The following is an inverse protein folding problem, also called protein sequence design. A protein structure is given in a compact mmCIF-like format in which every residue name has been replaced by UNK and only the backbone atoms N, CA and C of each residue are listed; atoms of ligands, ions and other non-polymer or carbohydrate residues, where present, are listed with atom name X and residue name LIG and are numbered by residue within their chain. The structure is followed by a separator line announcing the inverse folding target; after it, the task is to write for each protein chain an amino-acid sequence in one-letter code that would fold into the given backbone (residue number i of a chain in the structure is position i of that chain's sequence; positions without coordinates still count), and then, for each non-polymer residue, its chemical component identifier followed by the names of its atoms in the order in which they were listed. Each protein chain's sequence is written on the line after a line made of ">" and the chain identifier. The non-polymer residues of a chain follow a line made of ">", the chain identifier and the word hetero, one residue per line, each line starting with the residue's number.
data_IF_592351032228
#
_entry.id   IF_592351032228
#
_cell.length_a   1.000
_cell.length_b   1.000
_cell.length_c   1.000
_cell.angle_alpha   90.00
_cell.angle_beta   90.00
_cell.angle_gamma   90.00
#
_symmetry.space_group_name_H-M   'P 1'
#
loop_
_entity.id
_entity.type
_entity.pdbx_description
1 polymer ?
#
# COMPACT_ATOMS: atom_id res chain seq x y z
N UNK A 1 32.62 -7.82 -23.90
CA UNK A 1 33.04 -7.81 -22.56
C UNK A 1 31.73 -7.08 -21.59
N UNK A 2 31.12 -7.77 -20.73
CA UNK A 2 30.73 -7.06 -19.57
C UNK A 2 31.35 -6.55 -18.83
N UNK A 3 30.83 -5.18 -18.50
CA UNK A 3 31.88 -4.23 -17.49
C UNK A 3 31.64 -5.00 -16.27
N UNK A 4 32.18 -5.62 -15.20
CA UNK A 4 32.61 -5.87 -14.03
C UNK A 4 31.91 -4.85 -13.17
N UNK A 5 30.92 -5.05 -11.99
CA UNK A 5 30.47 -4.37 -11.40
C UNK A 5 31.70 -3.13 -10.56
N UNK A 6 32.70 -3.80 -10.62
CA UNK A 6 33.72 -3.10 -9.94
C UNK A 6 34.45 -2.18 -10.75
N UNK A 7 34.01 -2.00 -12.38
CA UNK A 7 34.75 -1.07 -13.36
C UNK A 7 33.79 -0.08 -13.29
N UNK A 8 32.50 -0.29 -13.41
CA UNK A 8 31.10 0.33 -13.37
C UNK A 8 31.02 1.47 -12.16
N UNK A 9 31.37 0.72 -10.92
CA UNK A 9 31.33 1.58 -9.38
C UNK A 9 32.54 2.44 -9.58
N UNK A 10 33.78 2.11 -10.14
CA UNK A 10 35.21 3.12 -10.59
C UNK A 10 34.72 4.51 -11.13
N UNK A 11 34.06 3.95 -12.34
CA UNK A 11 33.76 5.36 -13.12
C UNK A 11 32.95 6.20 -12.56
N UNK A 12 31.73 5.47 -11.77
CA UNK A 12 30.99 6.15 -11.45
C UNK A 12 31.43 7.24 -10.12
N UNK A 13 32.83 6.63 -9.43
CA UNK A 13 33.08 7.38 -8.16
C UNK A 13 34.38 8.37 -8.78
N UNK A 14 34.95 8.11 -9.69
CA UNK A 14 35.88 8.86 -10.53
C UNK A 14 34.98 9.89 -11.09
N UNK A 15 33.28 9.80 -11.80
CA UNK A 15 32.58 11.32 -12.09
C UNK A 15 31.89 11.94 -10.89
N UNK A 16 31.66 11.37 -9.76
CA UNK A 16 31.35 11.88 -8.78
C UNK A 16 31.90 12.70 -7.70
N UNK A 17 33.60 11.74 -7.56
CA UNK A 17 34.72 12.45 -6.51
C UNK A 17 35.78 12.79 -6.95
N UNK A 18 36.66 13.82 -6.40
CA UNK A 18 37.81 13.68 -6.33
C UNK A 18 38.45 12.76 -5.79
N UNK A 19 38.27 11.53 -5.47
CA UNK A 19 39.52 10.53 -5.27
C UNK A 19 39.85 9.89 -5.41
N UNK A 20 41.14 9.64 -4.76
CA UNK A 20 42.42 8.78 -5.74
C UNK A 20 42.00 7.88 -5.75
N UNK A 21 42.34 7.13 -7.18
CA UNK A 21 41.75 5.62 -7.67
C UNK A 21 42.20 4.42 -6.92
N UNK A 22 43.26 4.88 -6.30
CA UNK A 22 44.10 3.69 -5.61
C UNK A 22 43.27 3.42 -4.19
N UNK A 23 42.52 4.50 -3.48
CA UNK A 23 41.74 4.52 -2.26
C UNK A 23 40.51 4.09 -3.25
N UNK A 24 39.56 4.97 -3.91
CA UNK A 24 38.40 4.23 -4.38
C UNK A 24 38.17 2.86 -4.63
N UNK A 25 39.57 2.18 -5.74
CA UNK A 25 39.53 1.08 -5.86
C UNK A 25 39.66 -0.11 -4.36
N UNK A 26 40.29 0.41 -2.95
CA UNK A 26 40.51 -0.06 -2.08
C UNK A 26 39.07 -0.39 -1.18
N UNK A 27 38.30 0.75 -1.72
CA UNK A 27 37.15 0.83 -0.83
C UNK A 27 35.96 0.17 -1.68
N UNK A 28 35.47 0.20 -2.86
CA UNK A 28 35.06 -0.66 -3.47
C UNK A 28 34.79 -2.48 -3.26
N UNK A 29 36.56 -2.76 -3.18
CA UNK A 29 36.50 -3.83 -2.78
C UNK A 29 35.70 -4.19 -1.68
N UNK A 30 36.43 -3.39 -0.65
CA UNK A 30 36.55 -3.81 1.11
C UNK A 30 34.84 -3.96 1.13
N UNK A 31 34.03 -2.92 0.51
CA UNK A 31 32.85 -2.84 0.57
C UNK A 31 31.96 -3.75 -0.02
N UNK A 32 32.34 -4.18 -1.30
CA UNK A 32 31.97 -5.69 -1.72
C UNK A 32 32.22 -6.93 -1.19
N UNK A 33 33.33 -6.95 -0.66
CA UNK A 33 33.61 -7.70 0.57
C UNK A 33 33.05 -8.52 1.77
N UNK A 34 32.58 -6.98 1.92
CA UNK A 34 31.56 -6.79 3.52
C UNK A 34 30.10 -6.70 2.94
N UNK A 35 29.83 -7.42 2.62
CA UNK A 35 28.14 -7.28 2.19
C UNK A 35 27.57 -5.58 1.89
N UNK A 36 28.71 -5.19 1.12
CA UNK A 36 28.09 -3.72 0.59
C UNK A 36 28.31 -2.86 2.04
N UNK A 37 28.78 -3.33 2.75
CA UNK A 37 29.34 -2.11 4.16
C UNK A 37 30.61 -1.87 3.99
N UNK A 38 31.17 -0.65 4.46
CA UNK A 38 32.23 -0.31 4.74
C UNK A 38 32.86 -0.73 6.77
N UNK A 39 33.51 -1.75 6.53
CA UNK A 39 33.44 -2.38 8.17
C UNK A 39 33.92 -1.54 9.14
N UNK A 40 33.66 -1.32 10.36
CA UNK A 40 34.06 -0.10 11.28
C UNK A 40 35.41 0.40 11.44
N UNK A 41 36.17 -0.78 11.84
CA UNK A 41 37.90 -0.97 11.31
C UNK A 41 38.48 -0.23 10.28
N UNK A 42 37.76 -0.91 9.15
CA UNK A 42 38.37 0.11 7.89
C UNK A 42 37.78 1.75 7.81
N UNK A 43 36.33 2.15 8.21
CA UNK A 43 36.02 3.31 8.60
C UNK A 43 36.79 4.45 9.32
N UNK A 44 37.56 3.87 10.03
CA UNK A 44 38.72 4.36 10.59
C UNK A 44 39.70 4.90 9.79
N UNK A 45 40.33 3.95 8.80
CA UNK A 45 41.51 4.80 8.22
C UNK A 45 40.61 5.58 7.35
N UNK A 46 39.70 5.80 6.57
CA UNK A 46 39.02 6.83 5.86
C UNK A 46 38.12 7.95 6.67
N UNK A 47 38.18 8.15 7.60
CA UNK A 47 37.90 8.92 8.67
C UNK A 47 38.27 10.90 8.72
N UNK A 48 38.68 10.75 7.19
CA UNK A 48 39.02 11.91 6.54
C UNK A 48 37.78 12.35 5.82
N UNK A 49 37.04 11.06 5.33
CA UNK A 49 35.75 11.43 4.29
C UNK A 49 34.77 11.46 5.18
N UNK A 50 34.00 12.88 5.17
CA UNK A 50 32.37 12.63 5.18
C UNK A 50 31.85 11.43 5.47
N UNK A 51 31.30 11.35 6.30
CA UNK A 51 30.53 9.98 6.80
C UNK A 51 29.34 9.89 5.05
N UNK A 52 28.43 10.96 4.72
CA UNK A 52 27.81 10.77 3.32
C UNK A 52 28.46 10.69 2.21
N UNK A 53 29.94 10.97 1.77
CA UNK A 53 30.67 10.28 0.80
C UNK A 53 30.90 9.13 0.86
N UNK A 54 31.10 8.51 2.36
CA UNK A 54 31.01 6.80 2.28
C UNK A 54 29.93 6.36 2.25
N UNK A 55 28.95 6.64 2.86
CA UNK A 55 27.61 6.31 2.69
C UNK A 55 27.12 6.17 1.05
N UNK A 56 27.39 7.60 0.04
CA UNK A 56 27.66 6.93 -1.40
C UNK A 56 28.39 6.30 -1.62
N UNK A 57 29.65 6.45 -1.73
CA UNK A 57 30.16 5.09 -2.55
C UNK A 57 29.91 3.73 -2.11
N UNK A 58 29.32 3.45 -1.02
CA UNK A 58 29.00 2.11 -0.85
C UNK A 58 27.57 1.80 -1.83
N UNK A 59 26.88 2.94 -1.88
CA UNK A 59 25.88 2.73 -2.47
C UNK A 59 26.06 2.95 -3.98
N UNK A 60 26.95 3.04 -4.52
CA UNK A 60 27.32 3.55 -5.88
C UNK A 60 28.01 2.14 -6.44
N UNK A 61 29.00 1.36 -5.20
CA UNK A 61 29.00 -0.10 -5.46
C UNK A 61 28.35 -0.91 -5.93
N UNK A 62 26.90 -0.55 -4.50
CA UNK A 62 26.11 -2.22 -4.82
C UNK A 62 25.41 -1.76 -6.13
N UNK A 63 25.05 -0.64 -6.61
CA UNK A 63 24.09 -0.25 -7.68
C UNK A 63 24.94 -1.32 -8.91
N UNK A 64 26.50 -0.57 -8.98
CA UNK A 64 27.51 -0.61 -10.07
C UNK A 64 27.39 -2.75 -9.85
N UNK A 65 27.61 -3.48 -8.89
CA UNK A 65 27.35 -4.57 -9.08
C UNK A 65 25.94 -5.32 -9.17
N UNK A 66 24.86 -4.65 -8.80
CA UNK A 66 23.10 -4.89 -9.17
C UNK A 66 23.57 -4.98 -11.35
N UNK A 67 24.13 -4.05 -11.26
CA UNK A 67 23.97 -3.46 -13.25
C UNK A 67 24.61 -4.39 -13.93
N UNK A 68 25.34 -5.02 -13.39
CA UNK A 68 26.49 -6.12 -13.46
C UNK A 68 25.78 -7.48 -13.80
N UNK A 69 24.80 -7.15 -13.36
CA UNK A 69 24.01 -8.58 -12.71
C UNK A 69 24.67 -9.64 -11.63
N UNK A 70 25.37 -9.26 -11.37
CA UNK A 70 25.98 -10.07 -9.99
C UNK A 70 24.98 -10.36 -8.88
N UNK A 71 25.05 -11.55 -8.38
CA UNK A 71 23.84 -12.23 -7.23
C UNK A 71 24.29 -11.10 -5.98
N UNK A 72 23.03 -10.84 -5.70
CA UNK A 72 23.33 -9.54 -4.57
C UNK A 72 21.58 -9.95 -3.78
N UNK A 73 22.61 -10.26 -2.24
CA UNK A 73 21.21 -10.82 -1.31
C UNK A 73 20.30 -9.85 -1.34
N UNK A 74 19.14 -10.28 -1.29
CA UNK A 74 17.77 -9.68 -1.48
C UNK A 74 17.55 -8.66 0.28
N UNK A 75 18.00 -9.01 1.14
CA UNK A 75 18.38 -8.38 2.59
C UNK A 75 19.26 -7.26 2.10
N UNK A 76 20.15 -7.21 1.82
CA UNK A 76 21.11 -6.10 1.39
C UNK A 76 20.64 -5.21 0.30
N UNK A 77 19.62 -5.66 -0.59
CA UNK A 77 19.61 -4.57 -1.35
C UNK A 77 18.28 -3.73 -0.74
N UNK A 78 16.91 -4.71 0.56
CA UNK A 78 16.23 -3.78 0.89
C UNK A 78 16.53 -3.15 2.36
N UNK A 79 17.90 -3.26 2.45
CA UNK A 79 18.68 -2.70 3.54
C UNK A 79 19.25 -1.23 2.80
N UNK A 80 19.38 -1.51 1.83
CA UNK A 80 20.12 -0.03 1.01
C UNK A 80 18.83 1.00 0.62
N UNK A 81 17.56 0.33 0.15
CA UNK A 81 16.91 1.09 -0.27
C UNK A 81 16.28 1.83 1.03
N UNK A 82 15.93 1.06 1.94
CA UNK A 82 15.63 1.68 3.46
C UNK A 82 16.57 3.01 3.41
N UNK A 83 17.98 2.76 3.59
CA UNK A 83 19.13 4.16 3.90
C UNK A 83 18.62 5.28 3.30
N UNK A 84 18.43 4.81 1.73
CA UNK A 84 18.21 5.79 0.18
C UNK A 84 16.45 6.31 0.66
N UNK A 85 15.93 5.75 1.12
CA UNK A 85 14.59 6.34 1.28
C UNK A 85 14.41 7.00 2.59
N UNK A 86 15.80 7.00 3.77
CA UNK A 86 15.78 7.75 4.35
C UNK A 86 17.00 8.95 4.40
N UNK A 87 17.45 8.67 3.81
CA UNK A 87 18.27 10.01 2.90
C UNK A 87 17.42 11.22 2.80
N UNK A 88 16.40 10.61 1.59
CA UNK A 88 16.11 11.69 0.73
C UNK A 88 14.98 12.28 1.94
N UNK A 89 14.67 11.48 2.96
CA UNK A 89 13.60 12.04 3.75
C UNK A 89 13.96 12.88 4.86
N UNK A 90 15.37 13.01 4.97
CA UNK A 90 16.37 13.89 5.76
C UNK A 90 16.76 15.17 5.15
N UNK A 91 17.07 14.97 3.96
CA UNK A 91 16.78 16.21 2.67
C UNK A 91 15.58 17.05 2.43
N UNK A 92 14.50 16.29 2.80
CA UNK A 92 13.14 16.91 2.46
C UNK A 92 12.67 17.95 4.09
N UNK A 93 13.46 17.29 5.32
CA UNK A 93 13.69 17.69 5.95
C UNK A 93 13.99 19.20 5.83
N UNK A 94 15.59 18.86 5.39
CA UNK A 94 16.13 20.38 5.47
C UNK A 94 16.02 21.00 4.16
N UNK A 95 15.18 20.71 3.31
CA UNK A 95 14.41 21.79 1.83
C UNK A 95 13.11 22.41 2.95
N UNK A 96 12.54 21.58 3.98
CA UNK A 96 11.40 22.33 4.59
C UNK A 96 10.13 21.98 3.91
N UNK A 97 10.43 20.72 3.16
CA UNK A 97 9.41 19.79 2.22
C UNK A 97 8.68 19.02 3.66
N UNK A 98 9.20 18.57 4.85
CA UNK A 98 9.32 18.10 5.35
C UNK A 98 8.88 18.73 6.75
N UNK A 99 8.30 19.61 7.74
CA UNK A 99 7.95 20.46 8.23
C UNK A 99 7.24 20.01 9.66
N UNK A 100 7.70 20.14 11.33
CA UNK A 100 7.83 19.86 12.37
C UNK A 100 5.92 20.56 12.26
N UNK A 101 5.88 19.34 13.60
CA UNK A 101 4.06 20.35 14.12
C UNK A 101 3.69 21.28 14.55
N UNK A 102 4.73 21.99 15.29
CA UNK A 102 4.50 23.16 15.64
C UNK A 102 4.34 24.00 14.41
N UNK A 103 5.06 24.27 13.43
CA UNK A 103 5.54 24.93 12.43
C UNK A 103 4.38 24.70 11.31
N UNK A 104 3.70 23.53 11.35
CA UNK A 104 2.51 22.88 10.63
C UNK A 104 1.56 23.18 10.95
N UNK A 105 1.41 23.66 12.51
CA UNK A 105 0.14 24.10 13.06
C UNK A 105 0.38 25.77 12.54
N UNK A 106 1.26 26.31 12.80
CA UNK A 106 1.84 28.01 12.94
C UNK A 106 1.32 28.26 11.49
N UNK A 107 1.78 27.34 10.43
CA UNK A 107 1.43 27.82 8.52
C UNK A 107 -0.29 27.14 8.48
N UNK A 108 -0.76 26.52 9.10
CA UNK A 108 -2.19 26.34 9.10
C UNK A 108 -3.37 27.13 9.89
N UNK A 109 -2.64 27.75 10.83
CA UNK A 109 -3.52 28.34 11.81
C UNK A 109 -4.28 27.22 12.42
N UNK A 110 -3.46 26.33 13.23
CA UNK A 110 -4.51 25.30 13.40
C UNK A 110 -3.77 24.67 15.20
N UNK A 111 -4.95 24.97 15.97
CA UNK A 111 -4.58 24.45 17.43
C UNK A 111 -4.24 23.21 17.39
N UNK A 112 -3.80 22.45 18.61
CA UNK A 112 -3.77 21.42 19.29
C UNK A 112 -4.64 20.49 18.86
N UNK A 113 -6.12 20.76 19.48
CA UNK A 113 -7.32 20.32 19.17
C UNK A 113 -7.37 20.12 18.02
N UNK A 114 -7.48 20.70 16.82
CA UNK A 114 -7.58 20.85 15.47
C UNK A 114 -7.39 19.66 14.84
N UNK A 115 -5.48 20.00 15.18
CA UNK A 115 -4.58 18.86 14.72
C UNK A 115 -4.96 17.80 15.05
N UNK A 116 -5.32 17.26 16.08
CA UNK A 116 -5.44 15.80 16.45
C UNK A 116 -6.41 15.68 16.18
N UNK A 117 -7.90 16.13 15.72
CA UNK A 117 -8.85 15.45 14.73
C UNK A 117 -9.15 15.56 13.40
N UNK A 118 -7.67 16.26 12.90
CA UNK A 118 -7.22 16.03 11.46
C UNK A 118 -6.58 14.57 11.51
N UNK A 119 -6.35 14.60 12.21
CA UNK A 119 -5.25 13.15 11.97
C UNK A 119 -5.89 12.11 12.37
N UNK A 120 -7.16 11.90 13.60
CA UNK A 120 -8.34 11.16 13.87
C UNK A 120 -9.02 10.55 12.67
N UNK A 121 -9.22 11.62 11.78
CA UNK A 121 -10.54 11.29 10.46
C UNK A 121 -9.65 11.66 9.19
N UNK A 122 -7.83 11.29 9.27
CA UNK A 122 -6.84 10.79 7.91
C UNK A 122 -7.19 11.87 7.37
N UNK A 123 -7.25 13.39 7.74
CA UNK A 123 -7.46 14.21 6.96
C UNK A 123 -5.99 15.10 6.45
N UNK A 124 -5.25 14.41 7.23
CA UNK A 124 -3.74 15.01 7.29
C UNK A 124 -3.09 13.89 7.72
N UNK A 125 -1.70 13.21 7.03
CA UNK A 125 -0.99 12.36 7.75
C UNK A 125 0.59 12.90 8.40
N UNK A 126 1.62 11.76 8.74
CA UNK A 126 2.40 11.98 9.17
C UNK A 126 3.61 11.07 8.28
N UNK A 127 4.95 11.72 8.34
CA UNK A 127 5.92 10.82 7.21
C UNK A 127 7.01 10.04 8.88
N UNK A 128 7.04 9.86 9.71
CA UNK A 128 8.28 9.44 10.23
C UNK A 128 9.51 9.04 9.82
N UNK A 129 10.50 9.99 10.36
CA UNK A 129 11.97 10.16 9.77
C UNK A 129 12.92 9.88 11.38
N UNK A 130 13.63 9.02 11.50
CA UNK A 130 14.74 8.79 12.64
C UNK A 130 13.45 8.66 13.95
N UNK A 131 12.26 8.18 14.10
CA UNK A 131 11.47 7.80 14.89
C UNK A 131 10.85 9.41 15.32
N UNK A 132 10.84 10.40 15.02
CA UNK A 132 10.39 11.40 14.66
C UNK A 132 8.89 11.51 13.66
N UNK A 133 7.78 12.48 13.88
CA UNK A 133 6.77 12.59 12.59
C UNK A 133 6.88 14.05 12.48
N UNK A 134 6.88 14.19 11.17
CA UNK A 134 6.63 15.65 10.44
C UNK A 134 5.79 15.16 9.55
N UNK A 135 5.52 16.83 9.01
CA UNK A 135 3.55 16.73 8.19
C UNK A 135 4.88 17.07 6.83
N UNK A 136 4.16 16.56 5.31
CA UNK A 136 4.05 17.33 4.35
C UNK A 136 3.65 18.75 4.40
N UNK A 137 4.56 19.53 4.26
CA UNK A 137 4.62 21.15 4.14
C UNK A 137 3.55 21.47 3.40
N UNK A 138 3.26 20.84 2.09
CA UNK A 138 2.34 20.76 1.11
C UNK A 138 0.76 21.33 1.59
N UNK A 139 0.39 20.13 2.84
CA UNK A 139 -0.70 19.92 3.39
C UNK A 139 -1.09 21.34 4.76
N UNK A 140 -0.30 22.00 4.71
CA UNK A 140 -0.42 23.34 5.41
C UNK A 140 -1.07 24.04 4.52
N UNK A 141 -2.08 24.06 3.33
CA UNK A 141 -2.75 25.03 2.72
C UNK A 141 -3.51 26.07 2.97
N UNK A 142 -3.81 26.97 2.45
CA UNK A 142 -4.66 28.33 2.67
C UNK A 142 -6.12 27.77 3.09
N UNK A 143 -6.86 28.21 3.68
CA UNK A 143 -7.99 28.13 3.98
C UNK A 143 -8.91 28.09 2.72
N UNK A 144 -9.01 28.25 1.59
CA UNK A 144 -9.55 28.29 0.24
C UNK A 144 -9.38 26.76 -0.29
N UNK A 145 -8.14 26.53 0.21
CA UNK A 145 -7.98 25.11 -0.33
C UNK A 145 -8.55 23.70 0.38
N UNK A 146 -8.35 24.37 1.86
CA UNK A 146 -8.01 22.52 3.21
C UNK A 146 -9.42 22.29 3.04
N UNK A 147 -10.53 22.76 2.40
CA UNK A 147 -10.94 21.40 2.67
C UNK A 147 -11.03 20.06 1.50
N UNK A 148 -10.62 21.31 0.13
CA UNK A 148 -10.62 20.23 -0.97
C UNK A 148 -9.20 18.79 -1.00
N UNK A 149 -8.23 19.73 -0.17
CA UNK A 149 -7.01 18.68 0.31
C UNK A 149 -7.35 17.80 1.01
N UNK A 150 -7.92 18.15 2.54
CA UNK A 150 -7.97 17.25 3.11
C UNK A 150 -9.36 16.51 3.32
N UNK A 151 -10.36 16.60 1.97
CA UNK A 151 -11.23 15.18 1.48
C UNK A 151 -10.33 14.19 1.04
N UNK A 152 -9.53 15.03 0.24
CA UNK A 152 -8.50 14.40 -0.99
C UNK A 152 -7.33 13.03 -0.39
N UNK A 153 -7.00 13.71 0.80
CA UNK A 153 -6.39 12.70 1.92
C UNK A 153 -7.15 12.02 2.47
N UNK A 154 -8.20 12.04 2.90
CA UNK A 154 -9.24 11.26 3.29
C UNK A 154 -9.62 10.21 2.24
N UNK A 155 -9.41 10.45 1.20
CA UNK A 155 -9.90 9.41 0.23
C UNK A 155 -8.52 8.28 0.03
N UNK A 156 -7.60 9.11 -0.23
CA UNK A 156 -6.40 8.07 -0.33
C UNK A 156 -6.24 7.44 1.19
N UNK A 157 -6.41 7.58 2.00
CA UNK A 157 -5.90 7.21 3.40
C UNK A 157 -5.62 5.66 3.87
N UNK A 158 -6.06 5.06 2.62
CA UNK A 158 -6.10 3.74 2.59
C UNK A 158 -4.51 3.19 2.38
N UNK A 159 -3.58 4.09 1.53
CA UNK A 159 -2.13 3.66 1.15
C UNK A 159 -1.65 4.01 2.39
N UNK A 160 -0.28 3.83 2.20
CA UNK A 160 1.21 4.32 3.04
C UNK A 160 1.65 5.49 3.19
N UNK A 161 1.89 6.36 4.26
CA UNK A 161 2.15 7.67 3.89
C UNK A 161 2.94 8.13 2.87
N UNK A 162 3.97 7.50 2.29
CA UNK A 162 5.00 7.93 1.44
C UNK A 162 4.14 7.94 0.12
N UNK A 163 3.42 6.54 -0.21
CA UNK A 163 2.55 6.57 -1.31
C UNK A 163 1.46 7.81 -1.30
N UNK A 164 0.91 8.27 -0.25
CA UNK A 164 0.12 9.73 0.03
C UNK A 164 0.90 10.89 -0.26
N UNK A 165 1.88 10.77 -0.05
CA UNK A 165 3.03 11.99 -0.51
C UNK A 165 3.25 11.77 -1.82
N UNK A 166 3.24 10.84 -2.53
CA UNK A 166 3.86 10.77 -3.98
C UNK A 166 2.88 10.90 -4.76
N UNK A 167 1.46 10.56 -4.04
CA UNK A 167 0.48 10.68 -5.05
C UNK A 167 -0.36 12.05 -5.00
N UNK A 168 0.01 12.70 -4.10
CA UNK A 168 -0.38 14.37 -4.00
C UNK A 168 0.84 15.09 -5.23
N UNK A 169 2.19 15.02 -4.82
CA UNK A 169 3.35 15.39 -5.40
C UNK A 169 3.51 15.03 -7.00
N UNK A 170 3.09 14.17 -7.16
CA UNK A 170 3.73 13.75 -8.66
C UNK A 170 2.80 14.02 -9.17
N UNK A 171 3.83 14.66 -10.43
CA UNK A 171 3.01 14.90 -12.12
C UNK A 171 2.36 14.02 -12.40
N UNK A 172 1.40 13.41 -13.32
CA UNK A 172 1.04 13.05 -13.79
C UNK A 172 0.00 13.15 -15.34
N UNK A 173 1.00 12.63 -16.57
CA UNK A 173 0.40 12.84 -17.96
C UNK A 173 -1.28 12.63 -18.00
N UNK A 174 -1.79 12.22 -17.16
CA UNK A 174 -3.13 12.27 -17.26
C UNK A 174 -3.91 13.10 -16.93
N UNK A 175 -2.93 14.69 -15.87
CA UNK A 175 -3.50 15.45 -15.80
C UNK A 175 -2.87 16.87 -16.59
N UNK A 176 -2.15 16.33 -17.65
CA UNK A 176 -1.14 17.59 -18.68
C UNK A 176 -0.44 17.75 -17.54
N UNK A 177 0.27 17.24 -17.29
CA UNK A 177 1.78 17.14 -16.35
C UNK A 177 1.55 18.14 -15.22
N UNK A 178 0.50 18.40 -14.53
CA UNK A 178 0.32 19.38 -13.81
C UNK A 178 -0.05 17.98 -12.53
N UNK A 179 0.70 18.41 -11.25
CA UNK A 179 0.39 17.83 -9.83
C UNK A 179 -1.33 18.19 -9.67
N UNK A 180 -2.07 17.13 -8.97
CA UNK A 180 -3.16 17.26 -8.26
C UNK A 180 -3.29 18.45 -7.34
N UNK A 181 -2.77 18.96 -7.00
CA UNK A 181 -3.04 20.15 -6.10
C UNK A 181 -3.13 21.59 -7.05
N UNK A 182 -2.41 21.20 -8.13
CA UNK A 182 -2.43 22.49 -9.14
C UNK A 182 -3.69 22.27 -9.58
N UNK A 183 -4.22 21.00 -10.11
CA UNK A 183 -5.33 20.86 -10.93
C UNK A 183 -7.01 21.20 -9.76
N UNK A 184 -6.47 20.94 -8.40
CA UNK A 184 -7.49 21.07 -7.45
C UNK A 184 -7.85 23.15 -7.18
N UNK A 185 -6.98 23.42 -8.10
CA UNK A 185 -6.69 24.99 -7.92
C UNK A 185 -7.65 25.81 -9.07
N UNK A 186 -8.28 24.65 -10.21
CA UNK A 186 -9.52 24.97 -11.49
C UNK A 186 -10.78 24.60 -10.74
N UNK A 187 -11.69 25.41 -11.16
CA UNK A 187 -12.62 24.97 -11.62
C UNK A 187 -13.35 23.50 -12.16
N UNK A 188 -14.06 22.62 -11.32
CA UNK A 188 -14.11 21.12 -11.39
C UNK A 188 -13.20 20.32 -10.88
N UNK A 189 -11.88 20.96 -10.59
CA UNK A 189 -10.98 20.33 -10.09
C UNK A 189 -10.77 19.07 -9.44
N UNK A 190 -11.81 19.72 -8.43
CA UNK A 190 -12.13 18.98 -7.41
C UNK A 190 -12.97 17.76 -7.45
N UNK A 191 -13.48 17.77 -8.10
CA UNK A 191 -14.47 15.96 -9.02
C UNK A 191 -13.24 15.49 -9.60
N UNK A 192 -12.48 16.00 -10.31
CA UNK A 192 -11.38 15.09 -11.43
C UNK A 192 -10.83 14.78 -10.38
N UNK A 193 -9.77 15.62 -8.96
CA UNK A 193 -9.12 14.92 -8.41
C UNK A 193 -9.34 13.65 -7.47
N UNK A 194 -10.89 13.78 -7.16
CA UNK A 194 -11.55 13.05 -6.07
C UNK A 194 -11.73 11.80 -6.76
N UNK A 195 -11.84 11.64 -8.11
CA UNK A 195 -12.67 10.53 -8.75
C UNK A 195 -11.20 9.95 -8.74
N UNK A 196 -10.37 10.59 -9.78
CA UNK A 196 -8.94 9.79 -9.86
C UNK A 196 -8.19 9.08 -8.47
N UNK A 197 -8.52 9.85 -6.94
CA UNK A 197 -7.76 9.60 -5.98
C UNK A 197 -8.91 7.97 -5.60
N UNK A 198 -10.18 8.03 -5.81
CA UNK A 198 -10.68 7.12 -5.17
C UNK A 198 -10.45 5.94 -5.98
N UNK A 199 -10.16 6.10 -7.63
CA UNK A 199 -9.73 4.83 -8.32
C UNK A 199 -7.87 4.55 -7.63
N UNK A 200 -6.95 5.40 -7.55
CA UNK A 200 -5.79 4.96 -6.73
C UNK A 200 -5.77 3.88 -5.46
N UNK A 201 -6.79 4.62 -4.57
CA UNK A 201 -6.76 4.29 -3.39
C UNK A 201 -7.57 2.80 -3.53
N UNK A 202 -8.29 2.54 -4.19
CA UNK A 202 -8.79 0.91 -4.11
C UNK A 202 -7.56 0.41 -4.84
N UNK A 203 -6.32 0.58 -5.12
CA UNK A 203 -5.36 -0.45 -5.13
C UNK A 203 -4.68 -0.64 -4.06
N UNK A 204 -4.74 -0.01 -3.15
CA UNK A 204 -4.27 -0.21 -1.63
C UNK A 204 -4.58 -1.10 -0.76
N UNK A 205 -5.98 -1.93 -1.35
CA UNK A 205 -6.88 -2.57 -0.14
C UNK A 205 -7.78 -3.46 -1.24
N UNK A 206 -7.16 -4.70 -1.32
CA UNK A 206 -7.76 -6.08 -1.64
C UNK A 206 -9.13 -6.50 -1.11
N UNK A 207 -10.53 -7.15 -1.45
CA UNK A 207 -11.25 -7.56 -0.54
C UNK A 207 -10.79 -8.56 -1.35
N UNK A 208 -11.33 -9.90 -0.77
CA UNK A 208 -11.53 -11.42 -0.73
C UNK A 208 -12.36 -12.32 -0.34
N UNK A 209 -12.99 -12.93 -1.24
CA UNK A 209 -14.26 -13.54 -1.03
C UNK A 209 -13.87 -15.47 -1.11
N UNK A 210 -13.60 -16.18 -0.17
CA UNK A 210 -13.46 -17.36 -0.05
C UNK A 210 -14.82 -18.18 0.66
N UNK A 211 -15.20 -19.73 -0.33
CA UNK A 211 -16.08 -20.38 0.10
C UNK A 211 -15.22 -21.38 -0.05
N UNK A 212 -15.83 -22.46 1.38
CA UNK A 212 -15.49 -23.50 1.76
C UNK A 212 -16.66 -24.54 1.73
N UNK A 213 -16.54 -25.89 1.34
CA UNK A 213 -17.98 -26.56 2.04
C UNK A 213 -17.68 -26.98 3.57
N UNK A 214 -19.31 -27.00 3.90
CA UNK A 214 -19.60 -27.22 5.36
C UNK A 214 -20.05 -25.62 5.44
N UNK A 215 -20.51 -26.39 7.35
CA UNK A 215 -20.67 -25.04 8.07
C UNK A 215 -19.64 -24.61 9.06
N UNK A 216 -19.20 -23.68 8.51
CA UNK A 216 -17.64 -23.05 8.98
C UNK A 216 -18.19 -21.59 9.63
N UNK A 217 -17.76 -21.74 11.20
CA UNK A 217 -18.04 -20.63 12.01
C UNK A 217 -17.02 -19.23 11.57
N UNK A 218 -15.77 -19.79 11.54
CA UNK A 218 -14.35 -19.67 11.16
C UNK A 218 -13.76 -19.56 10.35
N UNK A 219 -13.19 -19.46 9.65
CA UNK A 219 -12.30 -19.45 8.14
C UNK A 219 -11.37 -20.72 8.94
N UNK A 220 -11.45 -22.11 8.19
CA UNK A 220 -10.67 -23.24 8.49
C UNK A 220 -8.91 -22.75 8.38
N UNK A 221 -7.95 -23.11 8.40
CA UNK A 221 -6.95 -22.75 8.62
C UNK A 221 -5.66 -24.22 7.67
N UNK A 222 -6.01 -25.45 7.31
CA UNK A 222 -5.77 -26.75 6.72
C UNK A 222 -6.96 -27.08 5.46
N UNK A 223 -7.89 -26.99 5.11
CA UNK A 223 -9.07 -26.85 4.10
C UNK A 223 -8.80 -25.78 3.15
N UNK A 224 -8.76 -26.12 1.92
CA UNK A 224 -8.84 -25.13 0.75
C UNK A 224 -9.63 -24.84 0.25
N UNK A 225 -9.86 -23.94 -0.24
CA UNK A 225 -11.01 -23.49 -0.33
C UNK A 225 -11.58 -23.79 -1.41
N UNK A 226 -13.24 -23.82 -1.72
CA UNK A 226 -13.48 -24.52 -2.59
C UNK A 226 -13.56 -23.65 -3.88
N UNK A 227 -13.64 -22.13 -3.75
CA UNK A 227 -13.30 -20.96 -4.47
C UNK A 227 -12.80 -19.47 -3.61
N UNK A 228 -12.16 -19.14 -4.36
CA UNK A 228 -11.55 -17.49 -3.93
C UNK A 228 -12.05 -16.54 -5.44
N UNK A 229 -12.67 -15.69 -4.83
CA UNK A 229 -12.69 -14.50 -5.50
C UNK A 229 -11.91 -13.21 -5.11
N UNK A 230 -11.17 -12.18 -5.86
CA UNK A 230 -10.59 -11.09 -5.01
C UNK A 230 -10.90 -9.80 -5.99
N UNK A 231 -11.11 -8.71 -5.50
CA UNK A 231 -10.91 -7.67 -6.34
C UNK A 231 -10.29 -6.29 -5.32
N UNK A 232 -9.32 -5.42 -6.09
CA UNK A 232 -8.68 -3.77 -5.36
C UNK A 232 -10.46 -3.46 -5.76
N UNK A 233 -10.83 -2.86 -4.33
CA UNK A 233 -11.39 -1.99 -3.91
C UNK A 233 -11.47 -0.87 -2.79
N UNK A 234 -11.94 0.30 -2.22
CA UNK A 234 -11.68 1.07 -1.74
C UNK A 234 -12.62 0.45 -0.27
N UNK A 235 -11.62 0.37 0.72
CA UNK A 235 -12.40 -0.35 1.97
C UNK A 235 -13.64 0.59 2.46
N UNK A 236 -13.63 1.59 2.04
CA UNK A 236 -14.66 2.51 2.57
C UNK A 236 -16.48 2.75 2.27
N UNK A 237 -15.75 1.82 0.77
CA UNK A 237 -17.29 1.07 0.45
C UNK A 237 -18.25 0.27 1.21
N UNK A 238 -19.16 0.33 1.78
CA UNK A 238 -20.37 -1.01 1.94
C UNK A 238 -19.35 -2.62 1.51
N UNK A 239 -19.13 -3.24 2.75
CA UNK A 239 -18.99 -4.64 2.86
C UNK A 239 -19.57 -5.83 1.62
N UNK A 240 -20.71 -5.54 1.64
CA UNK A 240 -21.59 -6.22 0.37
C UNK A 240 -21.07 -6.01 -0.77
N UNK A 241 -21.04 -4.39 -1.09
CA UNK A 241 -20.93 -4.15 -2.31
C UNK A 241 -19.31 -4.60 -2.56
N UNK A 242 -18.57 -4.42 -1.86
CA UNK A 242 -17.03 -5.17 -1.97
C UNK A 242 -16.86 -6.41 -2.05
N UNK A 243 -17.73 -7.19 -1.74
CA UNK A 243 -17.95 -8.59 -1.67
C UNK A 243 -18.50 -8.92 -3.27
N UNK A 244 -19.59 -8.27 -3.46
CA UNK A 244 -19.89 -8.23 -4.68
C UNK A 244 -19.04 -7.88 -5.74
N UNK A 245 -18.55 -6.76 -6.14
CA UNK A 245 -17.45 -6.22 -6.89
C UNK A 245 -16.01 -8.12 -6.82
N UNK A 246 -16.40 -8.35 -5.70
CA UNK A 246 -15.06 -8.92 -6.06
C UNK A 246 -15.57 -10.66 -6.66
N UNK A 247 -16.94 -10.97 -6.31
CA UNK A 247 -17.75 -12.26 -7.07
C UNK A 247 -17.97 -12.02 -8.76
N UNK A 248 -17.82 -10.54 -9.10
CA UNK A 248 -18.41 -10.57 -10.79
C UNK A 248 -17.60 -9.84 -11.60
N UNK A 249 -16.77 -9.07 -10.62
CA UNK A 249 -15.25 -8.48 -11.51
C UNK A 249 -14.30 -9.59 -11.90
N UNK A 250 -14.27 -9.91 -12.62
CA UNK A 250 -13.26 -11.07 -13.95
C UNK A 250 -12.11 -10.43 -13.47
N UNK A 251 -10.92 -11.52 -12.70
CA UNK A 251 -9.59 -11.07 -12.73
C UNK A 251 -8.84 -11.56 -11.63
N UNK A 252 -9.41 -12.37 -10.42
CA UNK A 252 -8.56 -12.89 -9.65
C UNK A 252 -9.78 -13.66 -8.79
N UNK A 253 -10.38 -15.01 -9.72
CA UNK A 253 -11.18 -16.17 -9.49
C UNK A 253 -10.28 -17.72 -9.37
N UNK A 254 -10.52 -18.30 -8.46
CA UNK A 254 -9.92 -19.78 -8.30
C UNK A 254 -10.85 -20.66 -8.02
N UNK A 255 -10.97 -22.21 -8.61
CA UNK A 255 -10.65 -22.61 -9.62
C UNK A 255 -11.57 -22.05 -11.12
N UNK A 256 -11.53 -22.03 -11.93
CA UNK A 256 -12.43 -21.24 -12.88
C UNK A 256 -13.55 -22.53 -13.74
N UNK A 257 -13.81 -23.45 -12.85
CA UNK A 257 -14.88 -24.80 -13.08
C UNK A 257 -14.25 -25.98 -13.80
N UNK A 258 -14.74 -26.91 -14.04
CA UNK A 258 -15.97 -27.22 -12.91
C UNK A 258 -16.21 -27.01 -11.86
N UNK A 259 -17.43 -26.38 -11.57
CA UNK A 259 -17.43 -26.51 -9.68
C UNK A 259 -18.46 -27.61 -9.57
N UNK A 260 -17.95 -28.16 -8.22
CA UNK A 260 -18.25 -29.37 -7.37
C UNK A 260 -20.49 -28.81 -7.22
N UNK A 261 -20.73 -29.81 -7.32
CA UNK A 261 -22.40 -29.80 -6.86
C UNK A 261 -22.05 -29.53 -5.05
N UNK A 262 -22.35 -28.46 -4.41
CA UNK A 262 -22.11 -28.46 -3.54
C UNK A 262 -23.92 -27.70 -2.78
N UNK A 263 -24.52 -28.10 -0.97
CA UNK A 263 -25.75 -27.77 -1.07
C UNK A 263 -25.16 -27.30 0.34
N UNK A 264 -24.49 -27.19 1.00
CA UNK A 264 -23.88 -26.60 1.91
C UNK A 264 -22.37 -26.34 2.28
N UNK A 265 -22.26 -24.65 2.57
CA UNK A 265 -20.91 -24.22 1.99
C UNK A 265 -21.35 -22.96 3.07
N UNK A 266 -19.83 -22.13 3.45
CA UNK A 266 -19.81 -21.25 3.84
C UNK A 266 -18.98 -20.25 2.98
N UNK A 267 -19.33 -19.24 3.37
CA UNK A 267 -18.73 -17.88 2.71
C UNK A 267 -18.28 -16.82 3.62
N UNK A 268 -16.65 -16.48 3.38
CA UNK A 268 -15.79 -15.58 4.01
C UNK A 268 -15.46 -14.58 3.16
N UNK A 269 -15.64 -13.37 3.93
CA UNK A 269 -14.86 -11.95 3.43
C UNK A 269 -14.22 -11.20 4.39
N UNK A 270 -12.56 -11.29 3.67
CA UNK A 270 -11.84 -10.85 4.26
C UNK A 270 -11.42 -9.16 3.59
N UNK A 271 -10.59 -8.28 4.11
CA UNK A 271 -10.05 -7.17 3.76
C UNK A 271 -8.53 -6.89 4.18
N UNK A 272 -7.71 -6.84 3.03
CA UNK A 272 -6.25 -6.78 3.11
C UNK A 272 -5.88 -5.38 2.49
N UNK A 273 -5.06 -4.53 3.55
CA UNK A 273 -4.45 -3.79 2.80
C UNK A 273 -3.47 -3.97 2.48
N UNK A 274 -2.15 -2.81 1.29
CA UNK A 274 -1.80 -3.27 0.98
C UNK A 274 -0.18 -3.12 1.92
N UNK A 275 0.87 -4.23 2.25
CA UNK A 275 1.80 -4.22 2.95
C UNK A 275 1.23 -5.59 4.30
N UNK A 276 0.00 -5.40 4.32
CA UNK A 276 -0.80 -6.62 5.65
C UNK A 276 -0.13 -7.96 5.30
N UNK A 277 0.21 -8.29 6.43
CA UNK A 277 0.76 -9.64 6.12
C UNK A 277 -0.26 -10.73 6.75
N UNK A 278 -1.67 -10.16 7.04
CA UNK A 278 -2.93 -11.13 7.43
C UNK A 278 -3.74 -10.39 6.93
N UNK A 279 -5.12 -10.52 6.11
CA UNK A 279 -6.25 -10.42 6.08
C UNK A 279 -7.17 -10.18 7.17
N UNK A 280 -7.99 -9.25 7.53
CA UNK A 280 -8.64 -8.73 8.45
C UNK A 280 -10.00 -9.31 7.63
N UNK A 281 -10.61 -9.95 8.70
CA UNK A 281 -11.64 -10.93 8.68
C UNK A 281 -13.12 -10.04 9.03
N UNK A 282 -14.10 -9.39 7.89
CA UNK A 282 -15.31 -8.84 8.10
C UNK A 282 -16.61 -9.61 8.03
N UNK A 283 -16.78 -10.53 7.66
CA UNK A 283 -17.64 -11.38 7.53
C UNK A 283 -17.24 -12.91 7.23
N UNK A 284 -18.79 -13.69 7.88
CA UNK A 284 -19.40 -15.22 7.11
C UNK A 284 -20.28 -15.49 7.10
N UNK A 285 -21.12 -16.04 5.71
CA UNK A 285 -22.35 -16.55 5.37
C UNK A 285 -22.59 -18.13 5.09
N UNK A 286 -22.88 -18.31 6.22
CA UNK A 286 -23.38 -19.76 6.15
C UNK A 286 -24.77 -20.34 4.94
N UNK A 287 -24.79 -20.98 4.47
CA UNK A 287 -25.10 -21.42 3.47
C UNK A 287 -26.06 -22.91 3.03
N UNK A 288 -27.12 -23.02 3.29
CA UNK A 288 -27.60 -24.31 3.40
C UNK A 288 -28.23 -23.94 2.02
N UNK A 289 -28.37 -25.38 1.23
CA UNK A 289 -29.42 -25.15 0.22
C UNK A 289 -30.44 -26.22 0.35
N UNK A 290 -31.54 -26.05 0.43
CA UNK A 290 -32.96 -27.28 1.11
C UNK A 290 -33.80 -27.78 0.10
N UNK A 291 -33.49 -28.17 -0.88
CA UNK A 291 -34.91 -28.46 -2.26
C UNK A 291 -34.51 -26.43 -3.15
N UNK A 292 -35.81 -25.97 -3.12
CA UNK A 292 -36.22 -24.97 -3.46
C UNK A 292 -35.87 -23.92 -2.52
N UNK A 293 -35.07 -24.50 -1.41
CA UNK A 293 -34.87 -22.96 -0.32
C UNK A 293 -33.47 -23.24 0.02
N UNK A 294 -32.92 -21.99 0.20
CA UNK A 294 -31.60 -21.56 0.76
C UNK A 294 -31.51 -20.69 1.95
N UNK A 295 -31.41 -21.50 2.99
CA UNK A 295 -31.15 -20.54 4.31
C UNK A 295 -29.94 -20.02 4.53
N UNK A 296 -29.85 -19.09 4.76
CA UNK A 296 -28.55 -17.95 5.05
C UNK A 296 -28.63 -17.42 6.67
N UNK A 297 -27.21 -17.85 7.02
CA UNK A 297 -27.11 -17.49 8.30
C UNK A 297 -25.52 -16.56 8.16
N UNK A 298 -26.01 -15.41 8.38
CA UNK A 298 -24.78 -14.10 8.72
C UNK A 298 -24.42 -13.96 9.72
N UNK A 299 -22.70 -14.30 9.96
CA UNK A 299 -22.15 -13.28 10.71
C UNK A 299 -21.27 -12.78 10.55
N UNK A 300 -21.67 -11.53 10.72
CA UNK A 300 -20.79 -10.39 10.62
C UNK A 300 -20.13 -10.13 11.60
N UNK A 301 -18.72 -9.42 11.46
CA UNK A 301 -17.93 -8.89 12.20
C UNK A 301 -18.12 -8.85 13.72
N UNK A 302 -17.30 -9.19 14.69
CA UNK A 302 -17.39 -9.23 16.10
C UNK A 302 -18.32 -8.28 16.61
N UNK A 303 -19.35 -8.86 16.98
CA UNK A 303 -20.90 -7.70 17.79
C UNK A 303 -21.96 -7.63 16.80
N UNK A 304 -22.03 -7.97 15.42
CA UNK A 304 -23.15 -7.99 15.01
C UNK A 304 -23.80 -9.14 15.16
N UNK A 305 -25.49 -8.50 15.27
CA UNK A 305 -26.59 -9.68 15.82
C UNK A 305 -26.32 -10.89 14.48
N UNK A 306 -26.31 -11.86 15.16
CA UNK A 306 -26.87 -12.94 14.06
C UNK A 306 -27.81 -12.55 13.29
N UNK A 307 -27.95 -12.95 11.72
CA UNK A 307 -29.04 -12.64 11.55
C UNK A 307 -29.39 -13.50 10.31
N UNK A 308 -30.81 -14.17 9.93
CA UNK A 308 -31.10 -15.38 9.73
C UNK A 308 -32.20 -15.18 8.26
N UNK A 309 -31.77 -15.35 6.93
CA UNK A 309 -33.32 -15.11 6.32
C UNK A 309 -33.36 -17.02 5.14
N UNK A 310 -34.41 -16.63 4.73
CA UNK A 310 -34.76 -17.77 3.58
C UNK A 310 -34.78 -17.02 2.38
N UNK A 311 -34.17 -17.55 0.87
CA UNK A 311 -34.48 -17.12 -0.17
C UNK A 311 -34.79 -17.86 -1.24
N UNK A 312 -35.92 -17.75 -2.23
CA UNK A 312 -35.85 -18.88 -3.12
C UNK A 312 -34.51 -19.60 -4.35
N UNK A 313 -34.91 -20.55 -4.48
CA UNK A 313 -33.76 -20.88 -5.44
C UNK A 313 -34.11 -21.15 -7.13
N UNK A 314 -33.28 -20.69 -7.32
CA UNK A 314 -33.37 -21.02 -9.33
C UNK A 314 -33.17 -22.37 -9.79
N UNK A 315 -33.17 -22.87 -10.57
CA UNK A 315 -33.27 -24.22 -10.92
C UNK A 315 -31.52 -24.20 -11.96
N UNK A 316 -31.14 -25.32 -11.47
CA UNK A 316 -29.53 -25.82 -12.24
C UNK A 316 -28.51 -24.54 -11.54
N UNK A 317 -28.90 -23.37 -10.31
CA UNK A 317 -27.62 -22.57 -10.24
C UNK A 317 -26.45 -23.44 -9.21
N UNK A 318 -25.24 -23.39 -9.66
CA UNK A 318 -24.00 -23.78 -8.88
C UNK A 318 -23.97 -22.45 -7.14
N UNK A 319 -22.92 -23.35 -6.49
CA UNK A 319 -22.86 -22.77 -5.11
C UNK A 319 -22.15 -21.00 -5.65
N UNK A 320 -21.91 -20.54 -6.33
CA UNK A 320 -20.94 -19.53 -6.73
C UNK A 320 -22.22 -18.89 -7.43
N UNK A 321 -23.20 -19.02 -8.24
CA UNK A 321 -23.89 -18.30 -8.71
C UNK A 321 -25.36 -18.00 -7.55
N UNK A 322 -25.10 -19.31 -6.60
CA UNK A 322 -26.21 -18.84 -5.13
C UNK A 322 -25.26 -17.91 -4.54
N UNK A 323 -23.90 -17.84 -4.26
CA UNK A 323 -23.37 -16.66 -3.21
C UNK A 323 -23.36 -15.78 -4.03
N UNK A 324 -23.42 -15.21 -5.38
CA UNK A 324 -23.06 -13.97 -5.89
C UNK A 324 -25.06 -13.43 -5.91
N UNK A 325 -25.76 -14.07 -6.04
CA UNK A 325 -26.90 -13.59 -5.51
C UNK A 325 -27.48 -13.81 -4.36
N UNK A 326 -27.22 -14.41 -3.04
CA UNK A 326 -27.07 -14.00 -1.57
C UNK A 326 -26.11 -12.46 -1.45
N UNK A 327 -25.09 -12.21 -1.94
CA UNK A 327 -23.81 -11.38 -1.59
C UNK A 327 -25.14 -9.73 -2.56
N UNK A 328 -25.56 -10.24 -3.29
CA UNK A 328 -26.21 -8.92 -4.69
C UNK A 328 -27.35 -8.35 -3.35
N UNK A 329 -28.26 -9.47 -2.78
CA UNK A 329 -29.71 -9.56 -2.09
C UNK A 329 -29.03 -8.65 -1.12
N UNK A 330 -27.76 -9.19 -0.24
CA UNK A 330 -26.92 -8.36 1.21
C UNK A 330 -27.03 -7.09 0.51
N UNK A 331 -26.14 -6.45 -0.34
CA UNK A 331 -25.84 -5.43 -0.99
C UNK A 331 -27.67 -4.63 -0.60
N UNK A 332 -28.28 -4.80 -1.33
CA UNK A 332 -30.05 -3.97 -1.20
C UNK A 332 -30.66 -4.34 0.05
N UNK A 333 -30.29 -4.77 1.20
CA UNK A 333 -31.49 -5.18 1.94
C UNK A 333 -30.24 -4.90 3.46
N UNK A 334 -29.01 -4.37 3.42
CA UNK A 334 -28.34 -4.81 4.63
C UNK A 334 -27.35 -2.68 4.22
#
# INVERSE_FOLDING_TARGET
>A
MADSGWDIAMRRIDSEFDVPQFLASSLVRKIAANNFRLAATDRIKVGYLPDEVIARIQHIALESYLEAGEDIDEDILREDLWQQALTTRREMIASGELISEAEFRRRGGLTSQRLAALLSDDSVFTLEVDGVEYFPALLAVPVSQRRSVYVICRIIATAPSDARLDFLTSRRESLCDRSLLEVLKDEGGFETVSRKAAVWAAEWSRTSVKMYEGTHQTEPADIEPLYTAAADVDPRRPLWERASNALHLHGYQWPLGPYPDVRIFSLFVARQAAGDSTPIREACVQIHVDGERILIRIAAAVGTRLHSETLPRDQHESFIEIAKRIVGHLCKHL
#
